data_IF_080800876968
#
_entry.id   IF_080800876968
#
_cell.length_a   1.000
_cell.length_b   1.000
_cell.length_c   1.000
_cell.angle_alpha   90.00
_cell.angle_beta   90.00
_cell.angle_gamma   90.00
#
_symmetry.space_group_name_H-M   'P 1'
#
loop_
_entity.id
_entity.type
_entity.pdbx_description
1 polymer ?
#
# COMPACT_ATOMS: atom_id res chain seq x y z
N UNK A 1 -6.35 22.38 17.70
CA UNK A 1 -7.57 21.76 18.13
C UNK A 1 -7.92 21.15 18.35
N UNK A 2 -9.31 20.44 18.50
CA UNK A 2 -10.06 19.29 19.37
C UNK A 2 -10.29 18.22 17.90
N UNK A 3 -9.97 17.15 17.76
CA UNK A 3 -9.97 16.15 16.96
C UNK A 3 -11.69 16.18 16.71
N UNK A 4 -12.13 16.11 15.38
CA UNK A 4 -13.72 16.61 15.19
C UNK A 4 -14.05 14.73 15.59
N UNK A 5 -14.78 14.69 16.45
CA UNK A 5 -15.18 13.45 17.40
C UNK A 5 -16.57 12.87 16.36
N UNK A 6 -16.24 11.06 15.76
CA UNK A 6 -17.55 10.99 14.79
C UNK A 6 -18.72 10.75 15.87
N UNK A 7 -18.85 10.63 17.16
CA UNK A 7 -20.01 10.33 18.27
C UNK A 7 -20.50 12.49 18.59
N UNK A 8 -19.68 13.12 18.01
CA UNK A 8 -19.60 14.68 18.53
C UNK A 8 -21.13 15.25 17.28
N UNK A 9 -21.66 16.56 17.71
CA UNK A 9 -22.34 17.09 16.40
C UNK A 9 -21.31 18.18 16.38
N UNK A 10 -22.12 19.15 14.90
CA UNK A 10 -21.57 20.10 14.44
C UNK A 10 -23.22 21.40 14.37
N UNK A 11 -22.91 22.60 14.58
CA UNK A 11 -23.28 23.06 14.04
C UNK A 11 -23.48 23.98 12.45
N UNK A 12 -24.25 23.97 12.01
CA UNK A 12 -24.65 24.27 10.30
C UNK A 12 -26.02 25.05 10.03
N UNK A 13 -26.16 26.14 9.72
CA UNK A 13 -27.07 27.21 9.61
C UNK A 13 -28.38 26.61 10.72
N UNK A 14 -28.03 26.40 11.84
CA UNK A 14 -28.32 26.73 13.15
C UNK A 14 -29.05 25.56 13.51
N UNK A 15 -28.63 24.80 12.74
CA UNK A 15 -29.00 23.63 12.67
C UNK A 15 -28.40 22.31 13.18
N UNK A 16 -28.46 21.55 14.01
CA UNK A 16 -27.78 20.28 14.74
C UNK A 16 -27.45 19.11 14.23
N UNK A 17 -26.81 18.96 13.60
CA UNK A 17 -26.08 17.48 12.35
C UNK A 17 -25.38 16.71 13.83
N UNK A 18 -25.49 15.72 13.98
CA UNK A 18 -24.57 14.67 14.44
C UNK A 18 -23.50 14.34 13.36
N UNK A 19 -22.47 14.13 13.63
CA UNK A 19 -21.29 14.16 13.05
C UNK A 19 -21.48 12.64 12.55
N UNK A 20 -21.39 11.41 12.93
CA UNK A 20 -21.87 10.08 12.58
C UNK A 20 -22.61 10.01 10.95
N UNK A 21 -24.05 10.56 11.55
CA UNK A 21 -24.61 10.80 10.08
C UNK A 21 -24.38 10.97 9.05
N UNK A 22 -23.52 12.74 8.86
CA UNK A 22 -23.31 13.42 8.07
C UNK A 22 -21.96 12.08 7.28
N UNK A 23 -21.13 11.79 7.74
CA UNK A 23 -20.24 10.67 7.48
C UNK A 23 -20.66 9.56 6.68
N UNK A 24 -21.85 8.57 7.78
CA UNK A 24 -22.17 7.65 7.64
C UNK A 24 -23.23 7.80 5.93
N UNK A 25 -23.56 9.14 5.36
CA UNK A 25 -23.83 9.56 4.00
C UNK A 25 -22.85 10.20 3.29
N UNK A 26 -21.69 10.60 3.44
CA UNK A 26 -20.77 11.58 2.60
C UNK A 26 -19.48 10.52 1.97
N UNK A 27 -19.65 9.55 3.28
CA UNK A 27 -18.91 8.14 2.28
C UNK A 27 -19.24 7.55 1.02
N UNK A 28 -20.83 7.58 0.70
CA UNK A 28 -21.70 7.22 -0.01
C UNK A 28 -21.44 8.01 -1.53
N UNK A 29 -21.09 9.12 -1.36
CA UNK A 29 -21.10 9.77 -2.43
C UNK A 29 -20.42 9.29 -3.47
N UNK A 30 -21.14 9.20 -4.81
CA UNK A 30 -19.53 9.11 -5.80
C UNK A 30 -18.26 10.00 -6.31
N UNK A 31 -17.42 9.68 -6.47
CA UNK A 31 -16.22 10.78 -6.52
C UNK A 31 -16.23 12.12 -7.50
N UNK A 32 -17.36 11.75 -8.39
CA UNK A 32 -17.12 12.46 -9.02
C UNK A 32 -17.63 14.02 -8.82
N UNK A 33 -18.96 13.56 -8.29
CA UNK A 33 -19.65 14.67 -7.06
C UNK A 33 -18.61 15.30 -6.44
N UNK A 34 -17.88 14.56 -5.35
CA UNK A 34 -17.18 14.80 -4.18
C UNK A 34 -16.49 16.29 -4.80
N UNK A 35 -15.48 15.64 -6.19
CA UNK A 35 -14.61 16.54 -7.12
C UNK A 35 -15.26 17.57 -7.06
N UNK A 36 -16.47 17.38 -7.93
CA UNK A 36 -17.21 18.64 -8.07
C UNK A 36 -17.59 19.59 -7.25
N UNK A 37 -17.95 18.92 -5.61
CA UNK A 37 -18.09 19.88 -4.72
C UNK A 37 -16.73 20.72 -4.54
N UNK A 38 -15.25 20.28 -4.67
CA UNK A 38 -13.94 20.81 -3.91
C UNK A 38 -13.83 21.64 -5.21
N UNK A 39 -14.24 21.43 -6.19
CA UNK A 39 -13.56 22.30 -7.29
C UNK A 39 -14.54 23.49 -7.49
N UNK A 40 -16.15 23.70 -7.40
CA UNK A 40 -16.94 24.57 -7.00
C UNK A 40 -16.74 25.73 -5.88
N UNK A 41 -16.40 25.29 -4.80
CA UNK A 41 -15.69 25.78 -3.75
C UNK A 41 -14.24 26.51 -3.86
N UNK A 42 -13.34 25.94 -4.66
CA UNK A 42 -11.95 26.14 -5.12
C UNK A 42 -11.09 26.06 -4.07
N UNK A 43 -11.53 24.74 -3.23
CA UNK A 43 -10.34 24.36 -1.94
C UNK A 43 -9.71 22.97 -3.07
N UNK A 44 -8.30 23.31 -2.43
CA UNK A 44 -7.99 21.63 -3.00
C UNK A 44 -6.95 21.57 -1.21
N UNK A 45 -6.66 20.50 -1.15
CA UNK A 45 -6.19 19.82 0.19
C UNK A 45 -4.35 18.98 -0.37
N UNK A 46 -4.25 19.53 0.79
CA UNK A 46 -2.23 18.64 0.78
C UNK A 46 -2.63 17.19 0.89
N UNK A 47 -1.60 16.29 0.13
CA UNK A 47 -1.76 14.90 -0.12
C UNK A 47 -1.29 14.23 1.00
N UNK A 48 -0.84 15.08 2.12
CA UNK A 48 -0.25 14.47 3.13
C UNK A 48 -1.07 14.08 4.29
N UNK A 49 -2.59 15.22 4.13
CA UNK A 49 -3.59 14.59 4.55
C UNK A 49 -4.00 13.39 4.72
N UNK A 50 -4.27 12.99 3.49
CA UNK A 50 -4.82 11.65 2.98
C UNK A 50 -3.31 10.25 3.56
N UNK A 51 -2.59 11.11 3.24
CA UNK A 51 -1.22 9.76 3.41
C UNK A 51 -1.37 9.47 4.74
N UNK A 52 -1.36 10.41 5.70
CA UNK A 52 -1.71 10.81 7.59
C UNK A 52 -2.91 9.47 7.66
N UNK A 53 -3.98 9.92 7.33
CA UNK A 53 -5.22 8.76 7.35
C UNK A 53 -5.10 7.45 7.05
N UNK A 54 -3.75 7.19 5.57
CA UNK A 54 -3.69 5.85 5.34
C UNK A 54 -3.17 5.29 6.29
N UNK A 55 -2.09 5.85 6.79
CA UNK A 55 -1.21 5.64 7.42
C UNK A 55 -1.60 4.88 8.70
N UNK A 56 -2.83 5.73 9.12
CA UNK A 56 -3.35 5.64 10.66
C UNK A 56 -4.03 4.55 10.47
N UNK A 57 -4.70 4.43 9.30
CA UNK A 57 -5.71 3.24 9.03
C UNK A 57 -5.44 1.81 8.98
N UNK A 58 -3.69 1.77 8.22
CA UNK A 58 -3.32 0.81 8.04
C UNK A 58 -2.17 0.26 9.06
N UNK A 59 -1.92 0.99 9.79
CA UNK A 59 -0.86 0.30 10.80
C UNK A 59 -0.80 -0.48 11.78
N UNK A 60 -2.31 -1.15 11.76
CA UNK A 60 -2.89 -2.01 12.68
C UNK A 60 -2.52 -3.56 11.91
N UNK A 61 -2.76 -3.46 10.91
CA UNK A 61 -3.14 -4.45 9.76
C UNK A 61 -1.83 -4.85 9.25
N UNK A 62 -0.95 -3.80 9.37
CA UNK A 62 0.37 -3.68 8.78
C UNK A 62 1.21 -4.20 9.88
N UNK A 63 1.56 -3.78 11.01
CA UNK A 63 1.82 -4.30 12.42
C UNK A 63 1.62 -6.05 12.33
N UNK A 64 0.42 -6.32 12.32
CA UNK A 64 -0.33 -7.88 12.11
C UNK A 64 0.66 -8.51 11.07
N UNK A 65 0.70 -8.08 10.15
CA UNK A 65 1.31 -8.70 8.87
C UNK A 65 2.86 -8.74 9.26
N UNK A 66 3.60 -7.79 9.46
CA UNK A 66 5.00 -7.95 9.75
C UNK A 66 5.14 -8.88 11.26
N UNK A 67 4.28 -8.75 11.85
CA UNK A 67 4.82 -9.99 12.97
C UNK A 67 4.40 -11.44 12.55
N UNK A 68 3.23 -11.42 11.86
CA UNK A 68 2.96 -13.10 11.13
C UNK A 68 4.32 -13.22 10.20
N UNK A 69 4.93 -12.43 9.81
CA UNK A 69 6.01 -12.93 8.84
C UNK A 69 7.51 -12.16 9.40
N UNK A 70 7.43 -12.34 10.87
CA UNK A 70 9.19 -12.12 11.17
C UNK A 70 9.89 -13.06 11.12
N UNK A 71 9.52 -14.55 11.34
CA UNK A 71 10.45 -15.85 10.60
C UNK A 71 10.43 -16.15 9.67
N UNK A 72 9.98 -15.42 8.61
CA UNK A 72 9.91 -15.98 6.93
C UNK A 72 10.93 -14.66 6.45
N UNK A 73 11.89 -15.37 5.50
CA UNK A 73 12.53 -14.23 4.84
C UNK A 73 12.24 -14.14 3.76
N UNK A 74 11.11 -13.15 4.04
CA UNK A 74 10.01 -12.63 2.82
C UNK A 74 10.50 -10.91 2.18
N UNK A 75 9.88 -11.03 1.08
CA UNK A 75 10.16 -9.34 0.48
C UNK A 75 9.03 -8.43 0.84
N UNK A 76 7.52 -9.29 1.24
CA UNK A 76 7.03 -8.41 1.38
C UNK A 76 7.17 -7.85 2.95
N UNK A 77 7.36 -8.56 3.94
CA UNK A 77 8.18 -7.74 5.17
C UNK A 77 8.84 -6.84 5.06
N UNK A 78 10.23 -7.17 4.77
CA UNK A 78 10.77 -6.29 3.74
C UNK A 78 10.37 -5.32 3.48
N UNK A 79 9.50 -5.09 2.50
CA UNK A 79 8.70 -3.97 2.23
C UNK A 79 8.02 -2.85 2.71
N UNK A 80 7.71 -3.90 3.94
CA UNK A 80 6.43 -3.33 4.95
C UNK A 80 7.46 -2.68 6.02
N UNK A 81 8.86 -2.89 6.27
CA UNK A 81 10.01 -2.10 7.06
C UNK A 81 9.19 -0.89 6.71
N UNK A 82 9.50 -0.30 5.10
CA UNK A 82 9.15 1.02 5.05
C UNK A 82 8.09 1.50 4.85
N UNK A 83 6.77 1.50 5.71
CA UNK A 83 5.65 1.84 5.71
C UNK A 83 5.56 2.70 6.18
N UNK A 84 6.32 3.54 7.08
CA UNK A 84 6.08 4.84 7.61
C UNK A 84 6.36 5.66 6.71
N UNK A 85 7.26 4.97 5.39
CA UNK A 85 7.73 6.71 4.61
C UNK A 85 7.06 5.82 3.10
N UNK A 86 6.05 5.27 2.81
CA UNK A 86 5.46 4.68 1.69
C UNK A 86 4.62 6.06 1.40
N UNK A 87 4.87 6.09 -0.18
CA UNK A 87 4.34 7.05 -1.06
C UNK A 87 2.22 6.62 -0.60
N UNK A 88 1.91 7.97 -1.73
CA UNK A 88 0.14 7.63 -1.44
C UNK A 88 0.06 6.41 -2.27
N UNK A 89 0.24 6.34 -3.51
CA UNK A 89 0.35 5.03 -4.49
C UNK A 89 0.32 3.60 -3.23
N UNK A 90 1.43 3.38 -2.75
CA UNK A 90 2.05 2.35 -1.74
C UNK A 90 0.69 2.17 -0.83
N UNK A 91 0.08 2.92 0.03
CA UNK A 91 -0.64 3.31 0.82
C UNK A 91 -2.19 2.85 0.48
N UNK A 92 -2.29 3.50 -1.11
CA UNK A 92 -3.70 2.90 -1.68
C UNK A 92 -3.71 1.84 -2.27
N UNK A 93 -3.03 0.85 -2.79
CA UNK A 93 -2.55 -0.09 -3.08
C UNK A 93 -2.52 -1.27 -1.76
N UNK A 94 -1.88 -1.08 -0.71
CA UNK A 94 -2.03 -1.84 0.79
C UNK A 94 -3.34 -1.88 1.28
N UNK A 95 -4.25 -0.93 0.58
CA UNK A 95 -5.82 -0.95 0.98
C UNK A 95 -6.49 -2.24 0.46
N UNK A 96 -6.35 -2.01 -1.26
CA UNK A 96 -6.28 -3.26 -2.39
C UNK A 96 -5.77 -4.63 -2.02
N UNK A 97 -4.51 -4.46 -1.08
CA UNK A 97 -4.15 -5.80 -0.33
C UNK A 97 -5.01 -6.85 0.76
N UNK A 98 -4.86 -5.87 1.00
CA UNK A 98 -5.96 -6.07 2.46
C UNK A 98 -7.51 -6.94 1.93
N UNK A 99 -7.72 -5.92 1.25
CA UNK A 99 -9.39 -6.30 0.67
C UNK A 99 -10.53 -6.19 1.34
N UNK A 100 -10.32 -5.47 2.38
CA UNK A 100 -11.47 -5.53 3.37
C UNK A 100 -12.33 -4.35 3.63
N UNK A 101 -13.53 -4.73 3.25
CA UNK A 101 -14.66 -3.80 3.46
C UNK A 101 -14.73 -2.83 4.72
N UNK A 102 -14.53 -3.13 5.69
CA UNK A 102 -14.49 -2.65 7.09
C UNK A 102 -13.37 -1.83 7.10
N UNK A 103 -12.20 -2.18 6.67
CA UNK A 103 -11.06 -1.02 6.74
C UNK A 103 -11.18 -0.14 5.86
N UNK A 104 -11.82 -0.32 4.14
CA UNK A 104 -11.99 0.81 3.74
C UNK A 104 -13.01 1.36 4.13
N UNK A 105 -14.39 1.69 4.73
CA UNK A 105 -15.41 1.61 5.58
C UNK A 105 -14.21 3.15 6.67
N UNK A 106 -13.83 2.39 7.12
CA UNK A 106 -12.67 3.21 8.37
C UNK A 106 -11.71 3.96 7.64
N UNK A 107 -11.40 3.84 6.56
CA UNK A 107 -10.32 4.64 5.78
C UNK A 107 -11.24 6.00 5.25
N UNK A 108 -12.30 5.72 4.12
CA UNK A 108 -13.44 6.54 4.33
C UNK A 108 -13.91 7.83 5.62
N UNK A 109 -14.48 6.93 6.41
CA UNK A 109 -14.66 7.55 8.00
C UNK A 109 -13.58 9.16 8.17
N UNK A 110 -12.58 8.52 8.26
CA UNK A 110 -11.71 8.80 8.92
C UNK A 110 -10.79 10.26 7.63
N UNK A 111 -10.68 9.74 6.58
CA UNK A 111 -10.74 10.55 5.72
C UNK A 111 -11.55 11.84 5.55
N UNK A 112 -12.90 11.65 5.57
CA UNK A 112 -13.93 13.09 5.06
C UNK A 112 -13.55 13.70 6.93
N UNK A 113 -13.56 12.81 8.04
CA UNK A 113 -13.59 13.20 9.58
C UNK A 113 -12.01 14.49 9.31
N UNK A 114 -11.24 14.45 8.53
CA UNK A 114 -10.06 15.75 8.45
C UNK A 114 -10.48 16.38 7.06
N UNK A 115 -10.76 15.88 6.49
CA UNK A 115 -11.50 17.01 5.23
C UNK A 115 -12.61 17.49 5.97
N UNK A 116 -13.41 17.50 7.02
CA UNK A 116 -14.19 18.61 7.35
C UNK A 116 -13.71 18.86 8.30
N UNK A 117 -12.58 18.74 9.25
CA UNK A 117 -11.82 19.86 9.86
C UNK A 117 -10.92 20.28 9.13
N UNK A 118 -10.57 20.41 7.85
CA UNK A 118 -9.54 20.67 6.98
C UNK A 118 -10.38 22.33 6.41
N UNK A 119 -11.74 21.75 5.96
CA UNK A 119 -12.84 22.76 5.62
C UNK A 119 -12.94 23.79 6.58
N UNK A 120 -13.21 23.50 7.85
CA UNK A 120 -13.60 24.51 8.61
C UNK A 120 -12.64 25.05 9.20
N UNK A 121 -10.92 25.05 8.79
CA UNK A 121 -10.30 25.51 9.23
C UNK A 121 -10.02 26.63 8.13
N UNK A 122 -10.41 26.36 7.09
CA UNK A 122 -10.35 27.05 5.62
C UNK A 122 -11.83 27.74 5.75
N UNK A 123 -12.23 28.07 6.67
CA UNK A 123 -13.70 28.86 6.50
C UNK A 123 -14.31 28.38 5.31
N UNK A 124 -14.64 27.32 4.94
CA UNK A 124 -15.33 26.88 3.86
C UNK A 124 -17.39 27.41 4.76
N UNK A 125 -18.00 28.39 3.85
CA UNK A 125 -19.30 28.76 4.46
C UNK A 125 -20.57 27.66 4.94
N UNK A 126 -21.24 27.40 5.71
CA UNK A 126 -21.78 26.77 6.27
C UNK A 126 -22.89 26.72 5.36
N UNK A 127 -23.26 27.26 4.25
CA UNK A 127 -23.97 27.11 3.33
C UNK A 127 -23.60 26.10 2.27
N UNK A 128 -22.24 26.36 2.01
CA UNK A 128 -21.80 24.95 1.41
C UNK A 128 -21.80 23.43 1.86
N UNK A 129 -21.42 23.86 3.01
CA UNK A 129 -21.41 22.73 4.08
C UNK A 129 -22.81 22.21 4.18
N UNK A 130 -23.89 22.92 4.21
CA UNK A 130 -24.99 22.09 4.52
C UNK A 130 -25.68 21.90 2.84
N UNK A 131 -24.61 22.00 1.30
CA UNK A 131 -25.21 21.94 0.32
C UNK A 131 -24.50 20.01 0.19
N UNK A 132 -23.50 20.18 0.34
CA UNK A 132 -22.86 19.13 1.18
C UNK A 132 -23.51 18.17 1.44
N UNK A 133 -23.82 18.52 2.48
CA UNK A 133 -24.91 17.54 3.80
C UNK A 133 -26.35 16.92 3.17
N UNK A 134 -26.74 17.90 2.57
CA UNK A 134 -27.81 17.61 1.64
C UNK A 134 -27.84 16.18 0.33
N UNK A 135 -26.65 17.26 -0.34
CA UNK A 135 -26.39 15.90 -1.53
C UNK A 135 -25.63 14.91 -1.52
N UNK A 136 -25.25 14.57 -0.11
CA UNK A 136 -24.89 13.40 0.77
C UNK A 136 -26.10 12.63 1.08
N UNK A 137 -27.27 12.95 1.10
CA UNK A 137 -28.25 12.28 1.95
C UNK A 137 -28.68 11.62 0.86
N UNK A 138 -28.56 11.86 -0.65
CA UNK A 138 -29.51 11.23 -1.42
C UNK A 138 -29.03 9.95 -1.80
N UNK A 139 -27.46 9.31 -1.26
CA UNK A 139 -27.20 8.15 -1.52
C UNK A 139 -26.29 7.72 -0.29
N UNK A 140 -27.26 6.10 -0.58
CA UNK A 140 -27.28 5.32 0.22
C UNK A 140 -26.13 4.09 0.74
N UNK A 141 -25.65 4.01 -0.87
CA UNK A 141 -24.64 2.87 -1.01
C UNK A 141 -23.52 2.97 -1.67
N UNK A 142 -22.34 2.31 -1.45
CA UNK A 142 -20.88 2.73 -1.99
C UNK A 142 -20.66 1.89 -3.45
N UNK A 143 -20.71 2.69 -4.44
CA UNK A 143 -20.59 2.73 -5.64
C UNK A 143 -19.68 2.34 -6.55
N UNK A 144 -18.87 2.71 -6.11
CA UNK A 144 -17.27 2.31 -6.51
C UNK A 144 -16.17 1.96 -5.67
N UNK A 145 -15.30 1.29 -6.64
CA UNK A 145 -14.29 0.36 -5.72
C UNK A 145 -13.25 1.22 -5.41
N UNK A 146 -12.33 1.05 -4.60
CA UNK A 146 -11.71 2.11 -3.60
C UNK A 146 -10.67 2.50 -4.17
N UNK A 147 -10.47 1.74 -5.04
CA UNK A 147 -9.22 1.80 -5.97
C UNK A 147 -9.17 3.38 -6.88
N UNK A 148 -11.07 2.52 -7.58
CA UNK A 148 -11.08 4.20 -8.77
C UNK A 148 -12.02 5.15 -7.98
N UNK A 149 -12.14 5.26 -7.00
CA UNK A 149 -12.59 6.24 -6.62
C UNK A 149 -11.33 7.08 -5.42
N UNK A 150 -10.27 6.76 -5.52
CA UNK A 150 -9.02 6.97 -4.79
C UNK A 150 -8.53 7.83 -5.92
N UNK A 151 -8.31 6.87 -7.31
CA UNK A 151 -8.15 7.78 -8.69
C UNK A 151 -8.36 8.76 -9.19
N UNK A 152 -10.18 8.31 -9.06
CA UNK A 152 -9.96 9.74 -9.15
C UNK A 152 -10.47 11.53 -8.51
N UNK A 153 -10.28 10.62 -7.46
CA UNK A 153 -10.18 11.91 -6.19
C UNK A 153 -8.76 12.54 -6.10
N UNK A 154 -7.99 12.12 -6.21
CA UNK A 154 -6.40 12.27 -6.87
C UNK A 154 -6.64 13.64 -6.84
N UNK A 155 -7.15 14.38 -7.63
CA UNK A 155 -7.53 15.49 -8.45
C UNK A 155 -8.32 16.95 -7.00
N UNK A 156 -8.43 16.35 -5.97
CA UNK A 156 -8.67 17.32 -4.91
C UNK A 156 -7.91 17.10 -4.15
N UNK A 157 -6.33 16.38 -4.01
CA UNK A 157 -5.58 16.85 -3.93
C UNK A 157 -4.05 17.60 -4.57
N UNK A 158 -3.44 18.12 -3.70
CA UNK A 158 -1.98 18.48 -4.14
C UNK A 158 -0.62 18.14 -3.84
N UNK A 159 0.26 17.46 -4.84
CA UNK A 159 2.27 17.32 -3.40
C UNK A 159 1.94 18.85 -3.44
N UNK A 160 3.08 19.14 -2.13
CA UNK A 160 3.79 20.07 -2.20
C UNK A 160 4.69 20.64 -2.87
N UNK A 161 5.47 21.58 -3.03
CA UNK A 161 6.80 21.95 -3.87
C UNK A 161 7.76 20.76 -3.74
N UNK A 162 8.35 20.48 -4.98
CA UNK A 162 9.29 19.76 -5.54
C UNK A 162 8.95 18.29 -4.41
N UNK A 163 7.41 17.79 -4.37
CA UNK A 163 7.27 16.28 -4.00
C UNK A 163 6.43 15.70 -5.19
N UNK A 164 6.53 14.44 -5.16
CA UNK A 164 5.60 13.35 -5.92
C UNK A 164 5.22 12.08 -5.06
N UNK A 165 4.05 12.11 -5.24
CA UNK A 165 3.33 11.15 -4.77
C UNK A 165 3.45 11.24 -3.06
N UNK A 166 3.15 12.53 -2.53
CA UNK A 166 3.73 12.50 -0.96
C UNK A 166 4.95 12.56 -0.75
N UNK A 167 5.83 12.48 -1.30
CA UNK A 167 7.43 11.88 -1.16
C UNK A 167 8.18 13.28 -1.69
N UNK A 168 9.45 13.74 -1.22
CA UNK A 168 11.02 14.51 -1.21
C UNK A 168 11.24 13.72 -2.63
N UNK A 169 11.63 14.17 -3.40
CA UNK A 169 12.33 13.15 -4.38
C UNK A 169 13.39 12.60 -3.85
N UNK A 170 14.10 12.93 -2.39
CA UNK A 170 15.19 11.65 -1.89
C UNK A 170 14.28 10.63 -1.45
N UNK A 171 13.34 11.02 -0.61
CA UNK A 171 12.25 9.79 -0.16
C UNK A 171 11.48 8.51 -1.14
N UNK A 172 11.36 9.59 -2.11
CA UNK A 172 10.70 8.92 -3.21
C UNK A 172 11.83 7.62 -3.94
N UNK A 173 13.25 7.99 -4.25
CA UNK A 173 14.42 7.60 -4.55
C UNK A 173 14.54 6.42 -4.01
N UNK A 174 14.76 6.57 -2.21
CA UNK A 174 14.83 4.96 -1.03
C UNK A 174 13.91 4.55 -1.12
N UNK A 175 12.35 5.08 -0.72
CA UNK A 175 11.37 4.27 -0.79
C UNK A 175 11.29 3.29 -2.11
N UNK A 176 11.10 3.98 -3.44
CA UNK A 176 10.58 3.07 -4.26
C UNK A 176 11.45 2.26 -4.83
N UNK A 177 12.86 2.32 -4.77
CA UNK A 177 13.91 1.26 -4.99
C UNK A 177 13.86 -0.09 -3.97
N UNK A 178 13.69 0.05 -2.67
CA UNK A 178 13.40 -0.95 -1.43
C UNK A 178 12.05 -1.66 -1.67
N UNK A 179 10.88 -0.58 -1.60
CA UNK A 179 9.88 -1.07 -0.93
C UNK A 179 8.82 -1.49 -2.42
N UNK A 180 9.27 -1.41 -3.73
CA UNK A 180 8.05 -1.24 -4.76
C UNK A 180 9.17 -2.28 -6.07
N UNK A 181 8.33 -3.10 -6.92
CA UNK A 181 8.82 -3.50 -8.21
C UNK A 181 8.73 -2.55 -8.89
N UNK A 182 9.24 -2.91 -10.24
CA UNK A 182 9.67 -2.16 -11.59
C UNK A 182 7.58 -1.80 -12.07
N UNK A 183 6.96 -2.30 -12.04
CA UNK A 183 5.49 -2.04 -12.27
C UNK A 183 4.76 -1.25 -11.78
N UNK A 184 5.19 -1.11 -9.95
CA UNK A 184 4.41 -0.23 -9.63
C UNK A 184 4.97 1.04 -9.41
N UNK A 185 6.82 1.21 -10.00
CA UNK A 185 6.92 2.54 -10.26
C UNK A 185 6.35 2.91 -11.41
N UNK A 186 6.55 1.91 -12.38
CA UNK A 186 5.40 2.85 -13.69
C UNK A 186 4.23 3.15 -13.79
N UNK A 187 3.59 2.35 -13.19
CA UNK A 187 2.28 2.62 -12.59
C UNK A 187 2.11 4.14 -12.10
N UNK A 188 2.74 4.48 -11.09
CA UNK A 188 3.19 5.98 -10.40
C UNK A 188 3.47 6.60 -11.68
N UNK A 189 4.41 6.20 -12.19
CA UNK A 189 4.93 7.12 -13.36
C UNK A 189 3.66 7.34 -14.74
N UNK A 190 3.11 6.55 -14.88
CA UNK A 190 1.46 6.87 -15.31
C UNK A 190 0.41 7.42 -14.71
N UNK A 191 0.55 7.52 -13.20
CA UNK A 191 -0.95 8.43 -12.17
C UNK A 191 -0.33 10.44 -12.80
N UNK A 192 1.17 10.34 -13.01
CA UNK A 192 1.69 11.81 -13.03
C UNK A 192 1.82 11.80 -14.28
N UNK A 193 0.98 11.23 -15.68
CA UNK A 193 0.92 11.25 -17.33
C UNK A 193 2.76 10.85 -17.86
N UNK A 194 3.64 10.53 -16.81
CA UNK A 194 5.14 9.81 -17.15
C UNK A 194 4.63 8.53 -17.70
N UNK A 195 4.81 8.59 -19.25
CA UNK A 195 5.10 7.21 -19.65
C UNK A 195 6.37 6.97 -19.96
N UNK A 196 6.89 6.21 -18.68
CA UNK A 196 8.15 5.17 -18.81
C UNK A 196 8.36 4.08 -20.02
N UNK A 197 9.52 3.95 -20.58
CA UNK A 197 9.85 3.17 -21.68
C UNK A 197 9.84 2.05 -20.97
N UNK A 198 9.59 1.03 -21.91
CA UNK A 198 9.99 -0.17 -21.44
C UNK A 198 11.32 -0.87 -21.75
N UNK A 199 11.92 -0.54 -22.44
CA UNK A 199 13.19 -0.74 -22.75
C UNK A 199 14.51 0.72 -23.10
N UNK A 200 15.47 0.10 -23.07
CA UNK A 200 16.72 1.01 -23.16
C UNK A 200 16.34 1.46 -25.41
N UNK A 201 16.89 2.41 -25.76
CA UNK A 201 17.08 2.81 -27.29
C UNK A 201 18.74 1.94 -27.14
N UNK A 202 19.16 1.51 -28.04
CA UNK A 202 20.59 1.40 -28.82
C UNK A 202 21.30 2.68 -28.86
N UNK A 203 21.24 3.51 -28.32
CA UNK A 203 21.96 4.68 -28.06
C UNK A 203 22.85 5.12 -26.52
N UNK A 204 21.29 4.31 -25.84
CA UNK A 204 21.41 4.23 -24.23
C UNK A 204 22.05 3.19 -23.77
N UNK A 205 21.98 2.35 -24.12
CA UNK A 205 22.32 0.98 -24.32
C UNK A 205 24.06 1.05 -24.10
N UNK A 206 24.66 1.51 -25.32
CA UNK A 206 25.68 2.28 -25.74
C UNK A 206 26.83 2.79 -24.77
N UNK A 207 25.27 3.80 -24.15
CA UNK A 207 25.94 4.77 -23.04
C UNK A 207 26.29 4.06 -21.91
N UNK A 208 25.28 3.07 -21.39
CA UNK A 208 25.43 2.40 -20.05
C UNK A 208 26.66 1.64 -20.25
N UNK A 209 26.97 0.88 -21.44
CA UNK A 209 28.46 0.19 -21.51
C UNK A 209 30.09 1.01 -21.31
N UNK A 210 29.75 1.69 -22.13
CA UNK A 210 30.69 2.90 -21.82
C UNK A 210 31.27 3.63 -21.10
N UNK A 211 30.05 3.73 -20.16
CA UNK A 211 30.16 4.68 -18.68
C UNK A 211 30.83 3.96 -17.78
N UNK A 212 30.46 2.29 -17.61
CA UNK A 212 30.59 1.10 -17.27
C UNK A 212 32.29 0.79 -17.47
N UNK A 213 32.73 0.99 -18.47
CA UNK A 213 34.18 0.91 -18.72
C UNK A 213 35.26 2.06 -18.49
N UNK A 214 34.01 2.83 -18.56
CA UNK A 214 35.23 3.86 -18.10
C UNK A 214 35.19 4.34 -16.76
N UNK A 215 34.51 3.85 -15.81
CA UNK A 215 34.20 3.90 -14.72
C UNK A 215 35.35 2.64 -13.91
N UNK A 216 35.47 1.64 -14.73
CA UNK A 216 36.64 0.78 -14.27
C UNK A 216 37.79 1.09 -14.71
N UNK A 217 37.87 2.30 -15.53
CA UNK A 217 39.61 2.58 -16.08
C UNK A 217 39.97 1.58 -17.31
N UNK A 218 38.50 0.55 -17.94
CA UNK A 218 38.89 -0.61 -18.88
C UNK A 218 38.52 0.04 -20.33
N UNK A 219 38.46 1.66 -20.69
CA UNK A 219 38.07 2.17 -21.49
C UNK A 219 38.73 2.63 -22.75
N UNK A 220 39.30 2.01 -23.45
CA UNK A 220 40.35 2.34 -24.97
C UNK A 220 40.28 3.82 -25.56
N UNK A 221 40.75 4.28 -26.07
CA UNK A 221 39.99 5.92 -26.53
C UNK A 221 39.41 5.45 -28.17
N UNK A 222 39.97 4.04 -28.56
CA UNK A 222 39.14 3.76 -29.77
C UNK A 222 37.85 3.12 -30.22
N UNK A 223 37.55 2.32 -28.83
CA UNK A 223 36.60 1.27 -28.56
C UNK A 223 35.20 2.08 -28.77
N UNK A 224 34.94 3.37 -27.69
CA UNK A 224 33.58 4.01 -27.94
C UNK A 224 32.82 3.81 -29.28
N UNK A 225 33.71 4.37 -30.18
CA UNK A 225 32.86 4.05 -31.64
C UNK A 225 32.43 3.07 -31.83
N UNK A 226 33.78 1.81 -32.09
CA UNK A 226 33.12 0.60 -32.24
C UNK A 226 31.83 0.49 -31.39
N UNK A 227 31.81 0.31 -30.23
CA UNK A 227 30.81 -0.32 -29.43
C UNK A 227 28.96 0.69 -29.76
N UNK A 228 29.35 1.68 -30.26
CA UNK A 228 28.16 3.05 -30.62
C UNK A 228 27.63 2.19 -32.00
N UNK A 229 28.56 1.65 -32.64
CA UNK A 229 28.42 0.93 -34.35
C UNK A 229 27.96 -0.49 -34.20
N UNK A 230 28.14 -1.18 -32.98
CA UNK A 230 27.55 -2.94 -33.14
C UNK A 230 26.06 -2.89 -32.78
N UNK A 231 25.39 -3.69 -33.02
CA UNK A 231 23.62 -4.06 -33.20
C UNK A 231 23.29 -4.30 -31.81
N UNK A 232 22.37 -4.47 -31.19
CA UNK A 232 22.18 -4.64 -29.82
C UNK A 232 22.05 -5.73 -29.14
N UNK A 233 22.46 -7.01 -30.04
CA UNK A 233 22.97 -8.29 -29.93
C UNK A 233 23.94 -8.28 -29.13
N UNK A 234 24.48 -7.91 -30.57
CA UNK A 234 26.48 -7.65 -30.48
C UNK A 234 26.65 -6.83 -29.34
N UNK A 235 25.97 -5.76 -28.44
CA UNK A 235 26.61 -4.87 -27.90
C UNK A 235 26.12 -5.82 -26.29
N UNK A 236 25.37 -6.31 -26.37
CA UNK A 236 25.07 -7.45 -24.83
C UNK A 236 26.13 -8.78 -25.13
N UNK A 237 26.26 -8.78 -26.05
CA UNK A 237 27.62 -10.15 -26.42
C UNK A 237 28.85 -9.21 -25.74
N UNK A 238 29.35 -8.21 -26.10
CA UNK A 238 30.54 -7.43 -25.93
C UNK A 238 30.32 -7.17 -24.29
N UNK A 239 28.56 -6.65 -23.77
CA UNK A 239 28.71 -6.77 -22.82
C UNK A 239 29.30 -7.67 -21.14
N UNK A 240 28.62 -8.99 -21.76
CA UNK A 240 29.11 -10.00 -21.16
C UNK A 240 30.60 -10.14 -21.36
N UNK A 241 30.90 -10.39 -22.19
CA UNK A 241 32.12 -10.45 -22.40
C UNK A 241 33.10 -9.63 -21.37
N UNK A 242 33.32 -8.42 -21.11
CA UNK A 242 33.63 -7.77 -20.36
C UNK A 242 33.12 -7.22 -19.21
N UNK A 243 32.39 -8.47 -18.78
CA UNK A 243 31.68 -8.73 -17.38
C UNK A 243 30.70 -7.30 -16.80
N UNK A 244 30.32 -6.65 -17.72
CA UNK A 244 29.14 -5.56 -17.87
C UNK A 244 27.57 -6.36 -17.72
N UNK A 245 27.25 -5.75 -16.93
CA UNK A 245 25.55 -5.68 -16.77
C UNK A 245 24.80 -4.95 -17.76
N UNK A 246 24.71 -5.11 -18.78
CA UNK A 246 23.99 -3.99 -19.64
C UNK A 246 22.83 -4.78 -20.47
N UNK A 247 21.51 -4.55 -19.48
CA UNK A 247 20.25 -5.13 -19.94
C UNK A 247 19.64 -3.63 -21.05
N UNK A 248 18.67 -4.70 -21.48
CA UNK A 248 17.73 -3.51 -22.45
C UNK A 248 16.58 -3.49 -21.42
N UNK A 249 16.22 -3.62 -20.78
CA UNK A 249 15.34 -3.58 -19.83
C UNK A 249 15.72 -2.24 -18.56
N UNK A 250 14.83 -1.43 -18.11
CA UNK A 250 15.08 -0.50 -17.36
C UNK A 250 15.01 -1.25 -16.15
N UNK A 251 16.31 -0.64 -15.58
CA UNK A 251 16.19 -0.77 -13.87
C UNK A 251 15.40 -0.20 -12.72
N UNK A 252 15.31 -0.35 -11.72
CA UNK A 252 14.44 0.74 -11.16
C UNK A 252 14.69 1.80 -10.89
N UNK A 253 16.20 2.28 -10.62
CA UNK A 253 16.95 3.53 -10.08
C UNK A 253 16.47 4.07 -11.92
N UNK A 254 16.74 3.70 -12.99
CA UNK A 254 16.29 4.71 -14.18
C UNK A 254 14.89 4.83 -14.71
N UNK A 255 13.99 3.76 -13.68
CA UNK A 255 12.47 4.40 -13.76
C UNK A 255 11.99 5.45 -12.89
N UNK A 256 12.87 5.10 -11.84
CA UNK A 256 12.14 6.47 -10.68
C UNK A 256 12.81 7.61 -11.32
N UNK A 257 14.11 7.94 -11.97
CA UNK A 257 15.08 8.75 -12.24
C UNK A 257 14.11 9.67 -13.59
N UNK A 258 13.42 8.66 -14.39
CA UNK A 258 13.10 9.31 -15.95
C UNK A 258 11.31 9.62 -15.13
N UNK A 259 10.83 9.25 -13.71
CA UNK A 259 10.20 9.97 -13.61
C UNK A 259 9.94 11.25 -12.92
N UNK A 260 11.21 11.16 -12.06
CA UNK A 260 11.62 12.48 -11.04
C UNK A 260 11.84 13.83 -12.63
N UNK A 261 12.31 13.22 -13.55
CA UNK A 261 13.00 13.79 -14.38
C UNK A 261 11.97 14.75 -15.68
N UNK A 262 10.92 13.79 -16.04
CA UNK A 262 9.60 14.04 -16.79
C UNK A 262 8.41 14.49 -15.86
N UNK A 263 8.16 14.30 -14.56
CA UNK A 263 7.19 14.72 -14.00
C UNK A 263 6.51 15.88 -13.27
N UNK A 264 5.79 16.92 -13.91
CA UNK A 264 5.39 18.08 -13.96
C UNK A 264 5.96 18.80 -12.82
N UNK A 265 5.48 17.87 -11.45
CA UNK A 265 6.07 18.36 -9.89
C UNK A 265 7.63 18.40 -9.66
N UNK A 266 8.55 17.53 -10.70
CA UNK A 266 9.66 17.59 -10.27
C UNK A 266 10.60 17.73 -11.08
N UNK A 267 10.30 17.87 -12.26
CA UNK A 267 11.02 18.54 -13.79
C UNK A 267 11.89 19.85 -13.46
N UNK A 268 11.33 21.15 -12.56
CA UNK A 268 11.66 22.40 -12.65
C UNK A 268 13.11 22.07 -12.00
N UNK A 269 13.31 21.25 -10.50
CA UNK A 269 13.92 20.72 -9.74
C UNK A 269 14.71 19.72 -9.56
N UNK A 270 14.80 19.30 -10.36
CA UNK A 270 15.40 17.98 -11.04
C UNK A 270 16.77 17.69 -10.52
N UNK A 271 17.33 17.45 -10.26
CA UNK A 271 18.79 17.09 -9.65
C UNK A 271 19.00 15.70 -10.17
N UNK A 272 20.42 15.29 -10.29
CA UNK A 272 21.11 13.82 -11.49
C UNK A 272 21.63 13.82 -9.38
N UNK A 273 21.16 12.35 -8.64
CA UNK A 273 21.59 11.69 -7.27
C UNK A 273 22.89 11.56 -7.50
N UNK A 274 23.11 11.25 -6.19
CA UNK A 274 24.34 11.05 -6.01
C UNK A 274 24.01 9.41 -6.12
N UNK A 275 24.77 8.37 -6.32
CA UNK A 275 24.62 7.07 -6.34
C UNK A 275 24.11 6.37 -5.38
N UNK A 276 24.78 6.89 -3.72
CA UNK A 276 24.85 6.33 -2.91
C UNK A 276 23.45 6.70 -2.37
N UNK A 277 22.30 7.41 -2.71
CA UNK A 277 21.10 7.36 -2.38
C UNK A 277 20.27 6.70 -2.17
N UNK A 278 20.49 5.28 -3.19
CA UNK A 278 19.66 3.77 -3.94
C UNK A 278 20.23 2.60 -2.41
N UNK A 279 21.30 3.43 -1.83
CA UNK A 279 22.03 2.09 -0.57
C UNK A 279 22.27 2.51 0.74
N UNK A 280 21.13 3.50 1.22
CA UNK A 280 21.09 4.02 1.79
C UNK A 280 19.98 3.52 2.80
N UNK A 281 20.45 2.37 3.09
CA UNK A 281 19.97 1.06 4.14
C UNK A 281 19.13 2.60 5.30
N UNK A 282 17.74 2.65 5.28
CA UNK A 282 16.88 3.51 6.27
C UNK A 282 17.08 2.68 7.42
N UNK A 283 16.75 3.26 8.97
CA UNK A 283 16.73 2.89 10.04
C UNK A 283 15.69 1.88 10.01
N UNK A 284 15.74 0.39 10.13
CA UNK A 284 13.89 -0.42 9.91
C UNK A 284 13.27 -0.31 11.36
N UNK A 285 12.04 -0.24 11.03
CA UNK A 285 11.54 -0.05 12.03
C UNK A 285 11.71 -1.01 13.09
N UNK A 286 12.08 -0.90 14.59
CA UNK A 286 11.82 -2.08 15.18
C UNK A 286 11.24 -3.18 14.66
N UNK A 287 11.76 -3.59 14.72
CA UNK A 287 11.15 -5.70 14.34
C UNK A 287 10.45 -5.55 16.03
N UNK A 288 8.85 -5.88 15.93
CA UNK A 288 8.14 -6.01 16.88
C UNK A 288 9.09 -7.01 18.23
N UNK A 289 9.24 -7.30 19.36
CA UNK A 289 10.02 -8.36 19.61
C UNK A 289 8.91 -9.33 20.04
N UNK A 290 9.19 -10.60 20.04
CA UNK A 290 8.52 -11.33 19.79
C UNK A 290 7.95 -11.87 21.05
N UNK A 291 6.05 -11.57 21.42
CA UNK A 291 5.76 -11.47 22.71
C UNK A 291 5.94 -13.52 23.50
N UNK A 292 6.30 -12.77 25.06
CA UNK A 292 6.79 -14.16 25.44
C UNK A 292 5.89 -14.98 25.24
N UNK A 293 5.83 -16.12 24.39
CA UNK A 293 4.65 -17.36 24.89
C UNK A 293 4.18 -17.09 26.12
N UNK A 294 2.96 -17.36 26.32
CA UNK A 294 2.10 -17.91 27.29
C UNK A 294 3.04 -18.97 28.08
N UNK A 295 3.57 -19.00 29.44
CA UNK A 295 4.18 -19.55 29.95
C UNK A 295 3.08 -21.64 29.77
N UNK A 296 3.58 -22.70 29.38
CA UNK A 296 2.56 -23.29 29.59
C UNK A 296 2.16 -23.49 30.79
N UNK A 297 0.79 -24.01 30.74
CA UNK A 297 0.06 -24.14 31.92
C UNK A 297 0.31 -24.69 32.89
N UNK A 298 0.83 -25.16 34.01
CA UNK A 298 0.82 -25.51 35.04
C UNK A 298 0.35 -26.95 35.17
N UNK A 299 1.21 -28.07 34.62
CA UNK A 299 0.80 -29.74 34.42
C UNK A 299 0.71 -29.34 35.93
N UNK A 300 -0.94 -30.29 36.06
CA UNK A 300 -1.25 -30.73 37.79
C UNK A 300 -0.82 -31.66 38.07
N UNK A 301 0.30 -31.87 39.39
CA UNK A 301 1.42 -32.47 40.19
C UNK A 301 1.23 -33.80 40.15
N UNK A 302 1.96 -34.79 39.24
CA UNK A 302 1.68 -36.39 39.53
C UNK A 302 2.11 -36.55 40.93
N UNK A 303 0.98 -37.25 41.11
CA UNK A 303 1.11 -38.36 42.35
C UNK A 303 2.14 -39.67 42.44
N UNK A 304 3.20 -39.91 43.37
CA UNK A 304 4.19 -40.77 43.04
C UNK A 304 3.98 -42.32 42.74
N UNK A 305 5.22 -41.96 41.85
CA UNK A 305 5.46 -43.32 40.78
C UNK A 305 5.51 -44.89 41.08
N UNK A 306 5.04 -45.72 40.80
CA UNK A 306 5.19 -47.60 41.00
C UNK A 306 5.66 -47.55 39.84
N UNK A 307 7.12 -48.20 39.98
CA UNK A 307 7.97 -48.91 39.69
C UNK A 307 7.14 -49.93 38.47
N UNK A 308 7.95 -49.74 37.08
CA UNK A 308 8.08 -50.82 36.16
C UNK A 308 9.15 -51.09 35.12
N UNK A 309 9.66 -51.77 35.00
CA UNK A 309 11.44 -51.73 34.09
C UNK A 309 10.61 -51.47 32.32
N UNK A 310 11.76 -51.14 31.77
CA UNK A 310 12.39 -50.98 30.18
C UNK A 310 11.98 -52.24 29.65
N UNK A 311 11.72 -52.35 28.18
CA UNK A 311 13.40 -52.49 27.38
C UNK A 311 13.25 -51.26 26.00
N UNK A 312 14.08 -50.77 25.26
CA UNK A 312 14.75 -50.14 24.22
C UNK A 312 14.34 -51.40 23.25
N UNK A 313 13.89 -49.96 22.18
CA UNK A 313 14.62 -50.66 21.19
C UNK A 313 14.92 -49.04 20.27
N UNK A 314 16.57 -49.31 18.87
CA UNK A 314 16.83 -48.12 18.58
C UNK A 314 16.31 -48.71 16.92
N UNK A 315 16.22 -47.24 16.28
CA UNK A 315 16.68 -47.45 14.78
C UNK A 315 15.90 -47.03 13.92
N UNK A 316 15.61 -46.49 12.62
CA UNK A 316 15.99 -46.26 11.50
C UNK A 316 15.67 -45.33 10.65
N UNK A 317 16.70 -44.72 10.09
CA UNK A 317 16.77 -43.95 9.12
C UNK A 317 15.82 -44.59 7.75
N UNK A 318 14.73 -44.21 6.79
CA UNK A 318 14.58 -44.11 5.37
C UNK A 318 14.66 -43.05 4.53
N UNK A 319 15.23 -42.13 4.13
CA UNK A 319 15.20 -41.88 2.61
C UNK A 319 14.03 -42.19 1.54
N UNK A 320 12.72 -41.12 1.14
CA UNK A 320 12.25 -41.99 0.19
C UNK A 320 11.15 -41.35 -0.51
N UNK A 321 11.82 -40.95 -1.82
CA UNK A 321 11.31 -39.82 -2.85
C UNK A 321 9.87 -39.26 -3.37
N UNK A 322 9.69 -37.91 -2.83
CA UNK A 322 9.19 -37.43 -4.11
C UNK A 322 8.14 -37.64 -4.35
N UNK A 323 6.89 -37.40 -4.16
CA UNK A 323 5.42 -37.46 -5.18
C UNK A 323 4.37 -36.34 -4.35
N UNK A 324 4.52 -35.14 -4.57
CA UNK A 324 4.04 -34.15 -3.70
C UNK A 324 2.15 -33.79 -4.57
N UNK A 325 1.38 -34.56 -4.50
CA UNK A 325 -0.14 -34.03 -4.61
C UNK A 325 -0.36 -33.40 -3.05
N UNK A 326 -0.56 -32.25 -3.91
CA UNK A 326 -0.90 -31.11 -2.78
C UNK A 326 -2.61 -31.22 -3.16
N UNK A 327 -3.41 -32.06 -1.63
CA UNK A 327 -4.07 -31.95 -1.44
C UNK A 327 -3.95 -31.53 -0.07
N UNK A 328 -4.29 -30.20 -0.49
CA UNK A 328 -4.18 -29.52 1.58
C UNK A 328 -5.01 -29.89 2.46
N UNK A 329 -5.23 -30.76 3.38
CA UNK A 329 -5.51 -30.90 4.89
C UNK A 329 -5.47 -29.62 5.83
N UNK A 330 -6.62 -29.44 5.78
CA UNK A 330 -6.59 -28.29 6.55
C UNK A 330 -6.59 -28.78 8.24
N UNK A 331 -5.84 -28.00 9.06
CA UNK A 331 -5.92 -28.75 10.59
C UNK A 331 -7.41 -28.79 10.97
N UNK A 332 -7.37 -29.48 12.05
CA UNK A 332 -8.73 -30.32 12.67
C UNK A 332 -9.35 -28.86 13.17
N UNK A 333 -8.35 -28.32 13.63
CA UNK A 333 -9.25 -26.58 14.31
C UNK A 333 -9.99 -26.03 12.98
N UNK A 334 -8.81 -25.92 12.15
CA UNK A 334 -9.73 -25.16 10.74
C UNK A 334 -11.15 -25.67 10.31
N UNK A 335 -11.26 -26.80 10.81
CA UNK A 335 -12.75 -27.30 9.92
C UNK A 335 -13.73 -27.22 10.91
N UNK A 336 -12.71 -27.33 12.38
CA UNK A 336 -14.24 -26.55 13.60
C UNK A 336 -14.88 -25.38 13.55
N UNK A 337 -13.56 -24.18 13.05
CA UNK A 337 -13.96 -22.73 13.21
C UNK A 337 -14.47 -22.70 11.83
N UNK A 338 -14.85 -23.26 10.42
CA UNK A 338 -15.38 -23.41 9.66
C UNK A 338 -17.07 -23.98 9.73
N UNK A 339 -17.50 -24.71 10.85
CA UNK A 339 -18.47 -25.82 11.37
C UNK A 339 -18.88 -24.28 12.10
N UNK A 340 -18.32 -24.02 12.66
CA UNK A 340 -18.73 -22.43 13.74
C UNK A 340 -19.59 -21.09 13.48
N UNK A 341 -18.69 -21.16 11.70
CA UNK A 341 -18.83 -19.75 10.50
C UNK A 341 -20.58 -19.95 10.21
N UNK A 342 -20.32 -21.20 9.60
CA UNK A 342 -21.31 -21.70 9.42
C UNK A 342 -22.62 -21.97 10.06
N UNK A 343 -23.06 -22.17 11.10
CA UNK A 343 -23.74 -21.89 12.30
C UNK A 343 -24.03 -20.43 12.52
N UNK A 344 -23.41 -19.64 13.12
CA UNK A 344 -23.60 -18.35 13.11
C UNK A 344 -24.19 -17.27 11.89
N UNK A 345 -23.83 -18.35 10.65
CA UNK A 345 -24.24 -17.70 9.25
C UNK A 345 -25.77 -18.29 9.57
N UNK A 346 -26.23 -19.30 9.50
CA UNK A 346 -27.75 -19.80 9.60
C UNK A 346 -28.44 -18.85 10.81
N UNK A 347 -27.89 -18.96 11.94
CA UNK A 347 -28.51 -18.21 13.07
C UNK A 347 -28.95 -16.34 12.90
N UNK A 348 -28.21 -15.97 12.09
CA UNK A 348 -28.05 -14.67 11.50
C UNK A 348 -29.07 -14.40 10.37
N UNK A 349 -29.05 -15.64 9.31
CA UNK A 349 -30.18 -15.17 8.05
C UNK A 349 -31.69 -15.96 9.32
N UNK A 350 -31.79 -16.59 10.17
CA UNK A 350 -32.52 -17.01 10.81
C UNK A 350 -33.51 -15.62 11.35
N UNK A 351 -32.19 -15.05 12.05
CA UNK A 351 -33.10 -13.76 13.03
C UNK A 351 -32.84 -12.78 11.92
N UNK A 352 -32.63 -12.36 10.66
CA UNK A 352 -32.77 -11.53 9.50
C UNK A 352 -34.63 -11.76 9.41
N UNK A 353 -34.76 -12.94 8.93
CA UNK A 353 -35.87 -13.45 8.75
C UNK A 353 -36.98 -13.40 9.87
N UNK A 354 -37.05 -13.10 10.78
CA UNK A 354 -37.65 -13.06 12.06
C UNK A 354 -37.60 -11.41 12.36
N UNK A 355 -36.68 -10.77 12.29
CA UNK A 355 -37.16 -9.59 12.09
C UNK A 355 -37.95 -8.25 11.52
N UNK A 356 -38.52 -8.14 12.56
CA UNK A 356 -39.73 -7.07 11.76
C UNK A 356 -39.28 -5.67 11.22
N UNK A 357 -37.91 -5.71 11.23
CA UNK A 357 -37.33 -4.54 10.87
C UNK A 357 -37.04 -4.32 9.37
N UNK A 358 -37.28 -5.27 8.20
CA UNK A 358 -37.19 -5.56 7.03
C UNK A 358 -38.43 -5.73 6.25
N UNK A 359 -39.38 -5.80 7.03
CA UNK A 359 -40.70 -6.07 6.11
C UNK A 359 -41.12 -4.70 5.85
N UNK A 360 -40.53 -3.57 6.59
CA UNK A 360 -41.23 -2.27 5.66
C UNK A 360 -40.45 -1.55 4.73
N UNK A 361 -39.55 -2.27 3.66
CA UNK A 361 -38.92 -1.98 2.77
C UNK A 361 -39.33 -2.51 1.62
N UNK A 362 -40.88 -3.49 1.53
CA UNK A 362 -41.43 -3.60 -0.24
C UNK A 362 -42.41 -3.45 -0.44
N UNK A 363 -43.06 -2.09 0.14
CA UNK A 363 -44.23 -1.61 -0.10
C UNK A 363 -43.91 0.23 0.39
N UNK A 364 -43.11 0.90 -0.58
CA UNK A 364 -43.10 1.71 -0.91
C UNK A 364 -42.54 2.40 -1.94
#
# INVERSE_FOLDING_TARGET
>A
MSKLNYHGKIVVLKRDYPVSEIIDSIINMPCHEVRGFFQKIGLTVPKALRMKVLKEVLQEPVEKTIEERLNLADELGYRLSYFDRFSEYQLENLLKFYNSVSLNRKYLTELWLHLFMYMMEHKVSEKEIDLLIQDAKKHSEITEDILAYNFELRKVFHDEKDHIDGLSADDFRVVLYHASTINEIRDIGKKYDVNVPRRLKKEQLADIIVAELQERGELPAEEEAKIRGLSIVLMQRYAKDHNVKASIELKKEEVIEYILANAEETKASYNVPDASIYVKEVEERPKPQPKPQPAPAPKPEPAPVEVKEEPKVVEKVKVVEEKVDVVKKHSPEYEEVLKELALLREELMDHLAKCNCTKNKKEA
#
